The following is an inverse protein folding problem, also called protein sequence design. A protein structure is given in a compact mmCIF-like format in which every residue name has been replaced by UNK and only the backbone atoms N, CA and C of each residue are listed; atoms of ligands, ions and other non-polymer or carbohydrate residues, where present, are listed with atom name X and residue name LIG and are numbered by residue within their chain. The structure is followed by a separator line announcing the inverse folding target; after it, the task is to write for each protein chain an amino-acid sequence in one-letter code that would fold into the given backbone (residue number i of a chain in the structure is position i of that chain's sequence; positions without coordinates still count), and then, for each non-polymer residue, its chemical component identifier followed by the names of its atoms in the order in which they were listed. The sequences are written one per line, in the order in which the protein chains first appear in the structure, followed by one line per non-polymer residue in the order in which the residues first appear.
data_IF_147528778373
#
_entry.id   IF_147528778373
#
_cell.length_a   1.000
_cell.length_b   1.000
_cell.length_c   1.000
_cell.angle_alpha   90.00
_cell.angle_beta   90.00
_cell.angle_gamma   90.00
#
_symmetry.space_group_name_H-M   'P 1'
#
loop_
_entity.id
_entity.type
_entity.pdbx_description
1 polymer ?
#
# COMPACT_ATOMS: atom_id res chain seq x y z
N UNK A 1 -25.91 3.06 -14.91
CA UNK A 1 -25.28 2.15 -14.36
C UNK A 1 -23.74 3.24 -14.97
N UNK A 2 -23.24 3.48 -13.87
CA UNK A 2 -21.35 4.12 -14.21
C UNK A 2 -21.14 3.55 -14.23
N UNK A 3 -20.18 3.26 -15.48
CA UNK A 3 -18.99 1.85 -15.49
C UNK A 3 -17.77 2.98 -14.53
N UNK A 4 -17.38 1.04 -13.74
CA UNK A 4 -16.46 1.52 -12.90
C UNK A 4 -15.18 1.99 -13.83
N UNK A 5 -14.48 3.13 -13.32
CA UNK A 5 -13.12 3.62 -13.64
C UNK A 5 -12.53 3.17 -12.37
N UNK A 6 -10.85 2.55 -12.95
CA UNK A 6 -9.97 2.50 -12.29
C UNK A 6 -9.42 4.08 -11.89
N UNK A 7 -9.07 4.06 -10.67
CA UNK A 7 -8.36 5.35 -10.16
C UNK A 7 -7.10 5.46 -10.52
N UNK A 8 -6.58 4.52 -11.10
CA UNK A 8 -5.05 4.97 -11.76
C UNK A 8 -4.97 3.77 -12.93
N UNK A 9 -4.28 4.13 -13.85
CA UNK A 9 -3.87 3.53 -14.80
C UNK A 9 -2.80 2.36 -14.25
N UNK A 10 -2.13 2.76 -13.82
CA UNK A 10 -1.35 1.85 -12.69
C UNK A 10 -1.61 1.20 -11.23
N UNK A 11 -1.83 -0.28 -11.29
CA UNK A 11 -2.07 -0.94 -9.98
C UNK A 11 -0.51 -1.35 -9.96
N UNK A 12 -0.11 -0.65 -8.53
CA UNK A 12 1.10 -1.26 -8.15
C UNK A 12 0.88 -2.02 -6.92
N UNK A 13 1.85 -3.45 -6.37
CA UNK A 13 1.97 -4.32 -5.69
C UNK A 13 3.40 -4.31 -5.11
N UNK A 14 3.06 -2.84 -3.96
CA UNK A 14 4.33 -3.13 -2.90
C UNK A 14 4.95 -4.33 -1.95
N UNK A 15 6.06 -5.01 -2.71
CA UNK A 15 6.72 -5.91 -2.23
C UNK A 15 8.18 -5.98 -1.87
N UNK A 16 8.29 -6.87 -0.52
CA UNK A 16 10.24 -6.72 -0.77
C UNK A 16 10.60 -8.21 -0.82
N UNK A 17 9.68 -9.07 -1.37
CA UNK A 17 10.56 -10.29 -1.41
C UNK A 17 11.89 -10.52 -2.42
N UNK A 18 12.50 -10.58 -2.52
CA UNK A 18 13.63 -10.51 -3.69
C UNK A 18 14.38 -9.22 -3.16
N UNK A 19 14.29 -8.02 -3.00
CA UNK A 19 14.88 -6.91 -2.14
C UNK A 19 15.20 -6.41 -0.67
N UNK A 20 16.65 -6.90 -0.72
CA UNK A 20 17.04 -6.31 0.95
C UNK A 20 17.10 -5.13 1.17
N UNK A 21 17.23 -4.25 0.33
CA UNK A 21 17.71 -2.98 0.51
C UNK A 21 16.70 -1.64 0.51
N UNK A 22 15.07 -2.01 0.44
CA UNK A 22 14.44 -1.57 0.24
C UNK A 22 13.24 -1.66 1.16
N UNK A 23 12.91 -0.58 2.24
CA UNK A 23 11.82 -0.81 3.09
C UNK A 23 10.56 -0.52 1.94
N UNK A 24 9.56 -0.93 2.84
CA UNK A 24 8.02 -0.43 2.86
C UNK A 24 7.76 0.99 1.83
N UNK A 25 8.94 1.89 2.89
CA UNK A 25 8.10 3.10 3.00
C UNK A 25 9.01 3.63 1.83
N UNK A 26 10.46 3.19 1.61
CA UNK A 26 11.37 3.78 0.02
C UNK A 26 10.30 3.40 -0.74
N UNK A 27 10.05 2.19 -0.73
CA UNK A 27 8.73 1.45 -2.07
C UNK A 27 7.88 2.55 -2.22
N UNK A 28 6.54 2.58 -1.33
CA UNK A 28 6.01 3.34 -1.45
C UNK A 28 5.97 5.05 -1.44
N UNK A 29 7.13 5.57 -1.30
CA UNK A 29 7.55 6.80 -1.71
C UNK A 29 7.63 6.76 -3.10
N UNK A 30 8.32 5.82 -3.61
CA UNK A 30 8.85 6.06 -4.78
C UNK A 30 7.82 5.36 -6.00
N UNK A 31 6.76 4.85 -5.41
CA UNK A 31 5.57 4.50 -6.31
C UNK A 31 4.73 5.31 -6.71
N UNK A 32 4.60 5.98 -5.36
CA UNK A 32 3.63 6.97 -5.45
C UNK A 32 3.96 8.47 -5.63
N UNK A 33 5.37 8.75 -5.94
CA UNK A 33 6.30 10.11 -6.27
C UNK A 33 6.21 9.65 -7.94
N UNK A 34 6.45 8.60 -8.59
CA UNK A 34 6.16 8.47 -9.73
C UNK A 34 4.37 8.37 -10.63
N UNK A 35 3.79 8.44 -9.69
CA UNK A 35 2.31 8.89 -10.32
C UNK A 35 1.52 8.09 -10.09
N UNK A 36 1.66 6.70 -9.77
CA UNK A 36 0.88 5.66 -8.96
C UNK A 36 -0.35 6.23 -8.03
N UNK A 37 -1.51 6.15 -8.65
CA UNK A 37 -2.75 6.18 -7.64
C UNK A 37 -3.68 5.41 -6.91
N UNK A 38 -2.98 4.58 -7.32
CA UNK A 38 -3.37 2.61 -6.24
C UNK A 38 -2.50 2.17 -6.37
N UNK A 39 -1.66 2.09 -4.65
CA UNK A 39 -0.65 0.31 -4.08
C UNK A 39 -1.60 -0.34 -3.32
N UNK A 40 -1.42 -1.22 -3.97
CA UNK A 40 -1.53 -2.70 -2.97
C UNK A 40 -0.28 -2.68 -1.90
N UNK A 41 -0.27 -3.07 -1.05
CA UNK A 41 0.77 -3.16 0.37
C UNK A 41 0.75 -4.55 0.49
N UNK A 42 1.70 -5.24 0.15
CA UNK A 42 1.61 -6.83 0.56
C UNK A 42 2.86 -7.11 1.42
N UNK A 43 2.71 -7.58 2.71
CA UNK A 43 3.48 -8.31 3.57
C UNK A 43 3.23 -9.45 3.65
N UNK A 44 3.84 -10.59 3.67
CA UNK A 44 3.80 -11.83 3.94
C UNK A 44 4.95 -12.20 5.32
N UNK A 45 6.18 -12.55 5.55
CA UNK A 45 7.05 -12.45 6.35
C UNK A 45 7.15 -11.59 7.15
N UNK A 46 6.19 -10.81 8.05
CA UNK A 46 6.32 -10.49 9.00
C UNK A 46 5.10 -10.38 9.95
N UNK A 47 5.42 -10.13 11.55
CA UNK A 47 4.02 -10.28 12.71
C UNK A 47 3.38 -8.90 12.17
N UNK A 48 2.25 -9.66 13.08
CA UNK A 48 1.02 -8.82 12.67
C UNK A 48 1.07 -7.09 13.58
N UNK A 49 2.23 -6.77 14.29
CA UNK A 49 2.62 -5.91 14.97
C UNK A 49 3.53 -5.40 13.83
N UNK A 50 4.12 -5.79 13.29
CA UNK A 50 5.46 -5.22 12.69
C UNK A 50 4.39 -4.87 11.46
N UNK A 51 3.50 -5.72 10.58
CA UNK A 51 2.50 -5.10 9.56
C UNK A 51 1.68 -3.77 9.69
N UNK A 52 1.25 -3.93 11.00
CA UNK A 52 0.15 -2.71 11.26
C UNK A 52 1.06 -1.56 11.78
N UNK A 53 2.56 -1.49 12.15
CA UNK A 53 3.19 -0.25 11.69
C UNK A 53 4.09 0.29 10.69
N UNK A 54 3.80 -1.06 9.51
CA UNK A 54 4.34 -0.55 8.41
C UNK A 54 3.29 -0.12 7.40
N UNK A 55 1.85 -0.86 7.67
CA UNK A 55 0.84 0.07 6.94
C UNK A 55 0.22 0.92 7.55
N UNK A 56 0.27 1.49 8.82
CA UNK A 56 -0.03 3.16 9.33
C UNK A 56 0.86 3.82 8.57
N UNK A 57 2.40 3.73 8.51
CA UNK A 57 3.41 4.60 7.55
C UNK A 57 3.07 4.57 6.18
N UNK A 58 2.34 3.48 5.72
CA UNK A 58 2.35 3.57 4.04
C UNK A 58 1.01 4.23 4.13
N UNK A 59 -0.02 4.38 4.63
CA UNK A 59 -1.39 5.22 4.74
C UNK A 59 -0.86 6.22 4.74
N UNK A 60 -0.20 7.05 5.67
CA UNK A 60 0.59 8.25 5.62
C UNK A 60 1.09 8.87 4.45
N UNK A 61 1.84 7.85 3.79
CA UNK A 61 2.26 8.31 2.21
C UNK A 61 1.37 8.18 1.19
N UNK A 62 0.39 7.20 0.91
CA UNK A 62 -0.24 7.49 0.27
C UNK A 62 -1.58 8.11 0.07
N UNK A 63 -1.73 9.10 1.85
CA UNK A 63 -2.75 9.89 1.85
C UNK A 63 -2.09 11.09 0.98
N UNK A 64 -0.30 11.64 1.71
CA UNK A 64 0.18 12.57 1.11
C UNK A 64 -0.16 12.41 -0.81
N UNK A 65 -0.05 11.63 -1.36
CA UNK A 65 0.05 11.22 -2.72
C UNK A 65 -1.21 11.52 -3.43
N UNK A 66 -2.28 11.47 -2.36
CA UNK A 66 -3.71 11.34 -3.28
C UNK A 66 -3.86 9.94 -3.72
N UNK A 67 -3.50 8.82 -3.42
CA UNK A 67 -3.11 7.25 -4.15
C UNK A 67 -4.21 6.77 -2.86
N UNK A 68 -4.63 5.74 -3.22
CA UNK A 68 -5.85 4.75 -2.60
C UNK A 68 -4.73 3.49 -2.20
N UNK A 69 -4.74 2.87 -0.99
CA UNK A 69 -4.21 1.66 -0.24
C UNK A 69 -4.77 1.08 0.11
N UNK A 70 -4.46 -0.51 -0.88
CA UNK A 70 -4.99 -1.69 -0.49
C UNK A 70 -4.15 -2.62 0.09
N UNK A 71 -4.99 -3.20 1.37
CA UNK A 71 -4.01 -4.30 2.26
C UNK A 71 -4.34 -5.54 1.62
N UNK A 72 -3.02 -6.62 1.18
CA UNK A 72 -3.24 -7.51 0.89
C UNK A 72 -3.93 -8.60 1.76
N UNK A 73 -4.39 -9.29 1.90
CA UNK A 73 -4.94 -10.40 2.62
C UNK A 73 -5.42 -10.78 3.93
N UNK A 74 -5.01 -8.91 4.58
CA UNK A 74 -5.32 -9.18 6.25
C UNK A 74 -6.56 -7.87 6.30
N UNK A 75 -7.57 -8.08 6.43
CA UNK A 75 -8.89 -7.47 6.61
C UNK A 75 -8.75 -6.68 7.77
N UNK A 76 -8.07 -7.03 8.74
CA UNK A 76 -7.64 -6.79 10.16
C UNK A 76 -7.01 -5.36 10.14
N UNK A 77 -5.94 -6.05 9.58
CA UNK A 77 -4.77 -4.62 9.21
C UNK A 77 -5.57 -3.36 8.37
N UNK A 78 -6.38 -3.82 7.18
CA UNK A 78 -6.95 -2.93 6.52
C UNK A 78 -8.17 -1.84 7.26
N UNK A 79 -8.88 -2.44 8.21
CA UNK A 79 -9.72 -1.88 8.81
C UNK A 79 -8.89 -1.43 10.27
N UNK A 80 -7.73 -1.66 10.64
CA UNK A 80 -6.80 -1.10 11.94
C UNK A 80 -6.38 0.34 11.06
N UNK A 81 -6.14 0.43 10.14
CA UNK A 81 -5.24 1.65 9.05
C UNK A 81 -6.18 2.48 8.62
N UNK A 82 -7.53 2.33 8.36
CA UNK A 82 -8.43 2.91 7.41
C UNK A 82 -7.68 3.01 6.07
N UNK A 83 -7.78 1.89 5.62
CA UNK A 83 -7.06 1.36 4.20
C UNK A 83 -8.65 1.58 2.95
N UNK A 84 -8.45 2.13 1.96
CA UNK A 84 -9.65 1.72 0.86
C UNK A 84 -9.67 0.57 0.13
N UNK A 85 -9.34 -0.56 0.66
CA UNK A 85 -9.59 -1.71 0.61
C UNK A 85 -9.01 -2.62 0.75
#
# INVERSE_FOLDING_TARGET
MSSFAFPSPLYAIADTLGRLELSFFGLAEQICAGGARLLQLRVKDRPTREFLTIAQEVRTICHRYGSLLIINDRADIALAVEADG
#
